data_IF_777373094689
#
_entry.id   IF_777373094689
#
_cell.length_a   1.000
_cell.length_b   1.000
_cell.length_c   1.000
_cell.angle_alpha   90.00
_cell.angle_beta   90.00
_cell.angle_gamma   90.00
#
_symmetry.space_group_name_H-M   'P 1'
#
loop_
_entity.id
_entity.type
_entity.pdbx_description
1 polymer ?
#
# COMPACT_ATOMS: atom_id res chain seq x y z
N UNK A 1 36.16 -6.07 -7.75
CA UNK A 1 34.10 -6.37 -7.34
C UNK A 1 34.06 -5.64 -5.71
N UNK A 2 33.77 -4.82 -6.05
CA UNK A 2 33.42 -4.60 -4.18
C UNK A 2 31.88 -4.71 -3.96
N UNK A 3 31.23 -5.79 -3.19
CA UNK A 3 29.50 -5.85 -3.18
C UNK A 3 29.21 -4.74 -1.78
N UNK A 4 29.02 -3.66 -2.27
CA UNK A 4 28.20 -2.83 -0.93
C UNK A 4 27.44 -3.80 -0.91
N UNK A 5 27.49 -4.22 0.06
CA UNK A 5 25.79 -4.78 1.09
C UNK A 5 25.89 -3.69 2.17
N UNK A 6 24.73 -3.13 1.59
CA UNK A 6 23.15 -2.25 2.18
C UNK A 6 23.33 -2.99 3.22
N UNK A 7 23.95 -2.59 4.55
CA UNK A 7 23.30 -3.33 6.08
C UNK A 7 21.90 -2.84 6.07
N UNK A 8 20.98 -3.94 5.84
CA UNK A 8 19.66 -3.28 6.09
C UNK A 8 19.27 -3.41 7.53
N UNK A 9 19.27 -2.65 8.75
CA UNK A 9 18.96 -2.52 9.92
C UNK A 9 17.44 -2.57 9.98
N UNK A 10 16.90 -3.40 10.71
CA UNK A 10 15.62 -3.26 10.86
C UNK A 10 14.86 -3.41 12.41
N UNK A 11 14.13 -2.52 12.88
CA UNK A 11 13.35 -2.29 14.11
C UNK A 11 12.05 -2.58 14.18
N UNK A 12 11.96 -2.61 15.35
CA UNK A 12 10.66 -3.16 15.83
C UNK A 12 10.61 -3.73 16.88
N UNK A 13 9.08 -4.00 17.66
CA UNK A 13 9.29 -4.92 18.46
C UNK A 13 10.11 -6.64 18.15
N UNK A 14 10.11 -6.72 16.90
CA UNK A 14 10.70 -7.82 16.48
C UNK A 14 11.96 -7.07 15.15
N UNK A 15 12.89 -6.68 15.79
CA UNK A 15 14.26 -6.30 14.23
C UNK A 15 14.14 -7.60 13.36
N UNK A 16 14.76 -8.31 12.96
CA UNK A 16 14.60 -8.92 12.20
C UNK A 16 13.95 -10.77 12.33
N UNK A 17 13.22 -11.45 12.09
CA UNK A 17 12.77 -13.20 12.64
C UNK A 17 12.81 -13.47 10.82
N UNK A 18 13.39 -14.76 11.80
CA UNK A 18 13.40 -15.76 10.48
C UNK A 18 12.61 -17.06 10.65
N UNK A 19 12.25 -17.07 12.27
CA UNK A 19 11.38 -17.85 12.66
C UNK A 19 9.51 -17.61 12.00
N UNK A 20 8.93 -18.73 12.52
CA UNK A 20 7.63 -18.59 12.42
C UNK A 20 7.08 -17.23 13.39
N UNK A 21 6.27 -16.09 13.29
CA UNK A 21 6.01 -15.34 13.97
C UNK A 21 3.74 -16.15 13.78
N UNK A 22 3.58 -15.86 15.21
CA UNK A 22 2.11 -15.47 15.62
C UNK A 22 2.35 -14.33 16.86
N UNK A 23 1.25 -13.82 16.18
CA UNK A 23 1.01 -12.18 17.33
C UNK A 23 -0.47 -12.46 17.12
N UNK A 24 -1.04 -12.56 18.50
CA UNK A 24 -2.30 -12.74 18.51
C UNK A 24 -2.79 -11.71 19.47
N UNK A 25 -4.30 -11.47 19.54
CA UNK A 25 -5.00 -10.75 20.33
C UNK A 25 -4.05 -9.60 21.57
N UNK A 26 -3.45 -8.89 20.83
CA UNK A 26 -2.45 -8.01 20.95
C UNK A 26 -3.00 -6.41 20.87
N UNK A 27 -2.38 -5.70 21.71
CA UNK A 27 -2.78 -3.87 21.24
C UNK A 27 -0.93 -3.72 21.52
N UNK A 28 -0.80 -2.82 20.45
CA UNK A 28 0.54 -2.69 20.33
C UNK A 28 0.86 -1.08 19.77
N UNK A 29 1.39 -0.39 21.06
CA UNK A 29 1.47 1.20 20.54
C UNK A 29 3.50 1.30 20.18
N UNK A 30 3.62 1.36 19.47
CA UNK A 30 4.90 1.55 18.89
C UNK A 30 5.48 2.67 18.57
N UNK A 31 6.72 3.33 18.70
CA UNK A 31 7.06 4.68 18.22
C UNK A 31 8.69 4.04 17.96
N UNK A 32 9.45 4.40 17.07
CA UNK A 32 10.48 4.18 16.42
C UNK A 32 11.01 5.57 15.52
N UNK A 33 12.23 5.11 16.47
CA UNK A 33 13.06 6.46 15.63
C UNK A 33 14.02 5.87 14.55
N UNK A 34 14.51 5.99 13.46
CA UNK A 34 15.49 5.19 13.14
C UNK A 34 16.30 6.04 11.82
N UNK A 35 17.60 5.96 11.16
CA UNK A 35 18.02 6.71 10.00
C UNK A 35 18.12 5.61 8.93
N UNK A 36 17.76 6.23 7.66
CA UNK A 36 18.29 5.70 6.68
C UNK A 36 18.32 3.95 6.23
N UNK A 37 17.42 3.82 5.60
CA UNK A 37 17.57 2.13 4.67
C UNK A 37 17.14 0.89 5.20
N UNK A 38 16.34 1.13 6.63
CA UNK A 38 15.38 0.19 7.43
C UNK A 38 14.72 -0.25 7.07
N UNK A 39 13.85 -1.02 7.71
CA UNK A 39 12.83 -2.01 7.59
C UNK A 39 12.44 -1.49 9.08
N UNK A 40 11.24 -0.85 9.10
CA UNK A 40 10.35 -0.42 10.49
C UNK A 40 8.74 -0.60 10.68
N UNK A 41 8.54 -1.55 11.79
CA UNK A 41 7.15 -2.10 11.76
C UNK A 41 7.05 -2.76 13.72
N UNK A 42 6.05 -3.24 13.87
CA UNK A 42 6.57 -4.25 14.46
C UNK A 42 7.26 -5.30 14.49
N UNK A 43 7.78 -5.62 13.31
CA UNK A 43 8.57 -6.43 12.61
C UNK A 43 9.34 -6.18 11.50
N UNK A 44 10.52 -5.26 11.97
CA UNK A 44 11.06 -4.57 11.29
C UNK A 44 11.53 -5.70 9.75
N UNK A 45 12.11 -6.75 9.75
CA UNK A 45 12.16 -7.67 8.38
C UNK A 45 11.57 -8.77 9.13
N UNK A 46 11.08 -10.24 7.99
CA UNK A 46 10.45 -10.95 8.47
C UNK A 46 10.97 -11.88 7.27
N UNK A 47 11.21 -13.22 7.37
CA UNK A 47 11.87 -13.97 5.98
C UNK A 47 11.37 -15.26 6.19
N UNK A 48 10.61 -16.12 7.18
CA UNK A 48 10.49 -17.20 7.65
C UNK A 48 8.91 -17.78 6.40
N UNK A 49 8.83 -18.82 6.67
CA UNK A 49 7.84 -19.67 5.88
C UNK A 49 6.11 -18.95 5.95
N UNK A 50 6.06 -18.98 7.61
CA UNK A 50 4.67 -18.83 7.51
C UNK A 50 4.82 -17.64 8.96
N UNK A 51 3.47 -16.81 8.69
CA UNK A 51 3.38 -15.35 9.66
C UNK A 51 1.56 -15.52 9.34
N UNK A 52 1.08 -15.04 11.32
CA UNK A 52 0.18 -15.60 11.23
C UNK A 52 -0.35 -14.45 12.43
N UNK A 53 -0.78 -13.21 11.53
CA UNK A 53 -1.48 -12.22 12.78
C UNK A 53 -2.88 -11.72 13.13
N UNK A 54 -3.63 -11.84 14.15
CA UNK A 54 -4.66 -11.73 14.23
C UNK A 54 -4.98 -10.63 15.25
N UNK A 55 -6.14 -10.23 15.40
CA UNK A 55 -6.79 -9.59 16.42
C UNK A 55 -6.03 -8.15 16.85
N UNK A 56 -5.28 -7.90 15.88
CA UNK A 56 -4.00 -6.64 16.81
C UNK A 56 -4.71 -5.05 16.42
N UNK A 57 -4.52 -4.72 17.62
CA UNK A 57 -5.06 -2.98 17.66
C UNK A 57 -3.33 -2.31 17.32
N UNK A 58 -2.83 -1.30 16.45
CA UNK A 58 -1.79 -1.04 15.95
C UNK A 58 -1.61 0.61 15.94
N UNK A 59 -0.81 1.04 16.68
CA UNK A 59 -0.04 2.34 16.07
C UNK A 59 1.66 2.71 16.30
N UNK A 60 2.23 3.29 15.10
CA UNK A 60 3.21 3.76 14.83
C UNK A 60 3.51 4.86 14.79
N UNK A 61 4.25 5.51 15.75
CA UNK A 61 4.66 7.26 15.81
C UNK A 61 5.41 7.42 14.77
N UNK A 62 5.21 9.15 14.48
CA UNK A 62 6.10 9.87 13.40
C UNK A 62 7.63 8.80 13.56
N UNK A 63 7.90 8.42 12.21
CA UNK A 63 9.21 7.84 12.03
C UNK A 63 10.10 9.19 11.11
N UNK A 64 10.11 10.13 11.60
CA UNK A 64 11.32 11.27 10.65
C UNK A 64 12.68 10.57 10.19
N UNK A 65 13.03 10.13 8.69
CA UNK A 65 13.63 10.14 8.38
C UNK A 65 13.85 8.89 7.18
N UNK A 66 14.88 9.48 6.31
CA UNK A 66 15.36 8.66 5.06
C UNK A 66 15.02 6.92 4.66
N UNK A 67 14.00 6.39 5.28
CA UNK A 67 13.56 5.04 5.62
C UNK A 67 13.05 4.77 5.04
N UNK A 68 13.10 3.28 3.90
CA UNK A 68 12.51 3.07 2.77
C UNK A 68 11.43 2.29 2.69
N UNK A 69 10.96 1.47 3.89
CA UNK A 69 9.99 0.36 3.86
C UNK A 69 9.47 0.58 5.21
N UNK A 70 8.56 0.50 5.36
CA UNK A 70 7.76 0.84 6.64
C UNK A 70 5.86 0.72 6.15
N UNK A 71 5.98 -0.05 7.57
CA UNK A 71 4.47 -0.27 7.85
C UNK A 71 4.47 -0.54 9.26
N UNK A 72 2.75 -0.90 9.56
CA UNK A 72 2.56 -0.45 11.20
C UNK A 72 3.01 -2.09 12.18
N UNK A 73 2.83 -3.32 11.28
CA UNK A 73 3.26 -4.05 11.14
C UNK A 73 4.71 -4.99 11.01
N UNK A 74 4.51 -4.44 9.60
CA UNK A 74 5.78 -5.22 8.99
C UNK A 74 6.61 -4.32 8.21
N UNK A 75 7.68 -4.03 8.25
CA UNK A 75 8.91 -3.16 7.36
C UNK A 75 8.82 -3.66 6.01
N UNK A 76 9.40 -4.82 5.93
CA UNK A 76 9.78 -6.22 4.84
C UNK A 76 9.43 -7.15 5.45
N UNK A 77 8.36 -7.93 3.92
CA UNK A 77 8.32 -9.06 4.36
C UNK A 77 8.26 -10.15 3.47
N UNK A 78 8.20 -10.94 3.54
CA UNK A 78 8.64 -11.59 2.62
C UNK A 78 8.61 -13.07 2.78
N UNK A 79 8.21 -13.71 3.48
CA UNK A 79 7.39 -14.95 4.19
C UNK A 79 6.51 -15.28 3.12
N UNK A 80 6.49 -16.79 3.10
CA UNK A 80 6.03 -17.54 1.64
C UNK A 80 4.44 -17.61 2.04
N UNK A 81 4.20 -17.17 3.26
CA UNK A 81 2.32 -17.15 3.99
C UNK A 81 2.67 -16.67 4.97
N UNK A 82 2.02 -15.40 4.65
CA UNK A 82 2.04 -14.47 5.67
C UNK A 82 0.32 -14.08 5.94
N UNK A 83 -0.32 -13.87 6.68
CA UNK A 83 -1.96 -13.33 6.91
C UNK A 83 -1.83 -12.76 8.29
N UNK A 84 -2.58 -11.33 7.61
CA UNK A 84 -2.74 -10.33 8.53
C UNK A 84 -4.19 -10.44 8.44
N UNK A 85 -5.32 -10.70 9.90
CA UNK A 85 -6.58 -10.65 9.97
C UNK A 85 -7.55 -10.01 11.06
N UNK A 86 -8.65 -9.56 10.53
CA UNK A 86 -9.02 -9.22 11.87
C UNK A 86 -8.60 -7.95 13.15
N UNK A 87 -8.04 -7.14 12.15
CA UNK A 87 -6.57 -6.03 12.38
C UNK A 87 -7.11 -4.55 12.40
N UNK A 88 -7.39 -3.92 13.76
CA UNK A 88 -7.30 -2.51 13.12
C UNK A 88 -6.63 -1.88 13.76
N UNK A 89 -6.40 -0.68 12.71
CA UNK A 89 -4.39 -0.18 12.48
C UNK A 89 -4.80 1.47 12.40
N UNK A 90 -3.85 2.53 13.49
CA UNK A 90 -4.32 3.45 13.23
C UNK A 90 -2.52 4.36 13.38
N UNK A 91 -2.23 4.91 11.92
CA UNK A 91 -0.56 5.12 12.22
C UNK A 91 -0.85 6.64 11.58
N UNK A 92 0.27 6.90 11.65
CA UNK A 92 1.13 8.37 11.58
C UNK A 92 2.48 8.11 11.02
N UNK A 93 2.88 8.13 9.81
CA UNK A 93 3.94 7.84 9.38
C UNK A 93 4.84 8.30 7.85
N UNK A 94 5.44 9.47 8.21
CA UNK A 94 6.04 10.25 7.82
C UNK A 94 7.61 9.90 7.55
N UNK A 95 7.94 9.52 6.01
CA UNK A 95 9.06 8.91 5.70
C UNK A 95 9.35 9.13 4.45
N UNK A 96 10.45 8.63 3.83
CA UNK A 96 10.83 8.66 2.57
C UNK A 96 10.48 7.27 1.01
N UNK A 97 10.55 6.40 1.28
CA UNK A 97 10.03 5.36 0.46
C UNK A 97 9.15 4.51 0.73
N UNK A 98 8.31 3.62 0.10
CA UNK A 98 7.59 2.60 0.41
C UNK A 98 6.83 2.54 2.08
N UNK A 99 5.74 2.90 1.83
CA UNK A 99 5.00 3.45 3.12
C UNK A 99 3.62 2.37 2.79
N UNK A 100 3.74 1.36 3.85
CA UNK A 100 1.75 0.66 3.61
C UNK A 100 1.72 1.12 4.80
N UNK A 101 0.24 0.72 5.30
CA UNK A 101 -0.38 0.73 6.55
C UNK A 101 0.12 -0.09 7.43
N UNK A 102 -0.01 -1.75 6.86
CA UNK A 102 0.01 -3.26 7.23
C UNK A 102 1.50 -3.28 6.76
N UNK A 103 2.37 -3.15 5.92
CA UNK A 103 3.09 -3.45 5.22
C UNK A 103 4.05 -2.36 4.28
N UNK A 104 5.17 -1.96 4.80
CA UNK A 104 6.01 -1.19 3.56
C UNK A 104 6.35 -1.85 2.39
N UNK A 105 6.85 -2.96 2.55
CA UNK A 105 6.65 -4.32 1.56
C UNK A 105 6.25 -5.55 2.13
N UNK A 106 5.61 -5.83 1.17
CA UNK A 106 5.37 -7.40 1.00
C UNK A 106 5.79 -7.88 -0.87
N UNK A 107 7.11 -8.98 -0.76
CA UNK A 107 7.75 -9.85 -1.35
C UNK A 107 7.03 -11.35 -2.06
N UNK A 108 6.37 -11.51 -1.42
CA UNK A 108 5.71 -13.02 -1.41
C UNK A 108 4.26 -13.02 -0.95
N UNK A 109 3.97 -13.85 -1.07
CA UNK A 109 1.89 -14.14 -0.81
C UNK A 109 1.30 -13.72 0.88
N UNK A 110 0.78 -12.59 0.55
CA UNK A 110 0.26 -11.88 2.25
C UNK A 110 -1.31 -12.24 1.69
N UNK A 111 -2.11 -12.18 2.56
CA UNK A 111 -3.22 -12.21 2.95
C UNK A 111 -4.12 -10.98 3.91
N UNK A 112 -4.23 -10.11 3.44
CA UNK A 112 -5.06 -9.42 4.51
C UNK A 112 -6.76 -9.32 4.77
N UNK A 113 -7.50 -10.44 5.49
CA UNK A 113 -8.39 -9.99 5.75
C UNK A 113 -9.49 -9.75 6.80
N UNK A 114 -10.14 -8.84 6.43
CA UNK A 114 -11.43 -7.96 7.72
C UNK A 114 -10.13 -6.94 8.70
N UNK A 115 -9.42 -5.71 7.52
CA UNK A 115 -8.51 -4.95 8.11
C UNK A 115 -9.14 -3.90 8.20
N UNK A 116 -8.95 -3.36 9.40
CA UNK A 116 -9.28 -1.43 9.13
C UNK A 116 -8.11 -0.56 9.12
N UNK A 117 -8.04 0.16 8.17
CA UNK A 117 -6.43 1.05 8.49
C UNK A 117 -7.37 2.72 8.46
N UNK A 118 -6.81 3.09 9.39
CA UNK A 118 -6.63 4.90 9.42
C UNK A 118 -5.73 5.02 9.11
N UNK A 119 -5.07 5.78 8.51
CA UNK A 119 -3.56 6.61 8.04
C UNK A 119 -3.40 7.83 7.81
N UNK A 120 -2.59 9.21 8.67
CA UNK A 120 -2.60 10.13 8.31
C UNK A 120 -0.61 10.58 7.86
N UNK A 121 -0.81 11.60 6.72
CA UNK A 121 0.35 12.61 6.21
C UNK A 121 1.50 11.53 6.34
N UNK A 122 1.96 11.43 4.83
CA UNK A 122 2.75 10.60 4.20
C UNK A 122 4.13 11.21 2.77
N UNK A 123 4.92 11.02 2.94
CA UNK A 123 5.82 11.53 1.79
C UNK A 123 6.08 10.23 1.67
N UNK A 124 6.51 9.58 -0.30
CA UNK A 124 6.84 8.64 -0.77
C UNK A 124 5.82 7.88 -1.39
N UNK A 125 6.68 6.66 -1.72
CA UNK A 125 5.67 5.85 -2.60
C UNK A 125 4.63 4.98 -1.61
N UNK A 126 3.60 5.20 -1.97
CA UNK A 126 2.76 5.19 -0.19
C UNK A 126 1.24 4.11 -0.56
N UNK A 127 1.12 2.88 -0.06
CA UNK A 127 -0.30 2.63 -0.17
C UNK A 127 -1.51 2.64 1.72
N UNK A 128 -2.67 2.82 1.35
CA UNK A 128 -3.07 2.48 2.52
C UNK A 128 -3.00 0.69 3.31
N UNK A 129 -2.55 0.21 2.82
CA UNK A 129 -1.97 -1.18 3.66
C UNK A 129 -0.84 -1.55 2.99
N UNK A 130 -0.29 -1.37 2.14
CA UNK A 130 1.10 -2.03 1.27
C UNK A 130 1.54 -0.70 0.61
N UNK A 131 2.98 -0.59 0.88
CA UNK A 131 3.37 0.70 0.01
C UNK A 131 4.10 0.09 -1.50
N UNK A 132 5.01 -1.09 -0.97
CA UNK A 132 5.27 -1.74 -2.35
C UNK A 132 4.76 -3.06 -2.35
N UNK A 133 4.08 -3.62 -3.18
CA UNK A 133 3.71 -4.98 -3.63
C UNK A 133 4.61 -5.56 -5.04
N UNK A 134 5.80 -6.40 -4.57
CA UNK A 134 6.32 -7.46 -5.39
C UNK A 134 5.57 -8.60 -4.92
N UNK A 135 4.93 -9.23 -6.00
CA UNK A 135 4.41 -10.51 -5.73
C UNK A 135 5.57 -11.67 -6.79
N UNK A 136 5.70 -12.62 -5.26
CA UNK A 136 6.50 -13.84 -6.10
C UNK A 136 5.75 -14.22 -6.88
N UNK A 137 5.83 -15.79 -6.83
CA UNK A 137 5.24 -16.76 -7.99
C UNK A 137 3.76 -16.92 -7.44
N UNK A 138 3.34 -16.33 -6.40
CA UNK A 138 1.85 -16.22 -5.90
C UNK A 138 0.79 -15.13 -5.69
N UNK A 139 -0.38 -15.45 -5.66
CA UNK A 139 -1.58 -13.96 -5.63
C UNK A 139 -1.10 -13.86 -4.00
N UNK A 140 -1.59 -12.19 -4.24
CA UNK A 140 -1.59 -11.44 -3.16
C UNK A 140 -3.43 -11.09 -2.85
N UNK A 141 -3.92 -11.28 -1.91
CA UNK A 141 -5.40 -11.39 -1.32
C UNK A 141 -5.63 -9.98 -0.04
N UNK A 142 -6.47 -9.36 -0.63
CA UNK A 142 -7.01 -7.77 -0.12
C UNK A 142 -8.57 -8.41 -0.13
N UNK A 143 -9.16 -8.74 1.30
CA UNK A 143 -10.61 -9.27 1.56
C UNK A 143 -11.10 -8.44 2.53
N UNK A 144 -12.35 -8.19 2.18
CA UNK A 144 -13.29 -7.21 3.37
C UNK A 144 -12.38 -6.33 4.69
N UNK A 145 -12.20 -5.36 3.73
CA UNK A 145 -10.86 -4.42 4.20
C UNK A 145 -11.65 -2.96 3.86
N UNK A 146 -11.26 -2.28 4.76
CA UNK A 146 -11.75 -0.74 4.82
C UNK A 146 -9.87 0.03 5.16
N UNK A 147 -9.56 0.89 3.68
CA UNK A 147 -9.19 2.17 3.70
C UNK A 147 -9.21 3.56 3.79
N UNK A 148 -9.29 4.20 5.12
CA UNK A 148 -9.29 5.40 5.05
C UNK A 148 -8.25 6.11 5.61
N UNK A 149 -8.06 6.85 4.31
CA UNK A 149 -6.58 7.52 4.47
C UNK A 149 -6.31 8.76 3.98
N UNK A 150 -5.50 9.44 4.90
CA UNK A 150 -5.30 10.62 3.95
C UNK A 150 -3.97 11.10 3.36
N UNK A 151 -3.51 10.69 2.38
CA UNK A 151 -2.34 10.55 1.73
C UNK A 151 -1.33 11.54 0.96
N UNK A 152 -0.30 11.81 1.60
CA UNK A 152 0.47 13.37 0.37
C UNK A 152 1.68 12.16 -0.10
N UNK A 153 2.39 12.45 -1.28
CA UNK A 153 3.45 12.37 -2.11
C UNK A 153 3.53 12.91 -3.27
N UNK A 154 5.08 13.30 -3.32
CA UNK A 154 5.74 13.49 -4.49
C UNK A 154 6.11 12.64 -5.30
N UNK A 155 5.01 11.24 -5.27
CA UNK A 155 5.39 10.06 -6.40
C UNK A 155 4.30 9.32 -6.61
N UNK A 156 4.10 7.75 -6.22
CA UNK A 156 3.58 7.10 -6.59
C UNK A 156 2.06 6.95 -5.18
N UNK A 157 1.44 6.85 -5.49
CA UNK A 157 0.05 6.78 -4.12
C UNK A 157 -1.21 6.10 -4.70
N UNK A 158 -1.65 5.29 -4.06
CA UNK A 158 -2.61 4.51 -3.80
C UNK A 158 -4.03 4.52 -2.65
N UNK A 159 -4.87 4.23 -2.59
CA UNK A 159 -5.53 4.24 -1.48
C UNK A 159 -5.49 2.74 -0.66
N UNK A 160 -5.46 1.77 -1.56
CA UNK A 160 -4.91 0.49 -0.93
C UNK A 160 -3.81 -0.11 -1.00
N UNK A 161 -2.86 0.24 -2.64
CA UNK A 161 -1.44 -0.37 -2.58
C UNK A 161 -0.45 0.96 -3.20
N UNK A 162 0.55 1.18 -2.98
CA UNK A 162 1.38 2.23 -3.25
C UNK A 162 1.80 1.96 -5.12
N UNK A 163 2.34 1.09 -5.11
CA UNK A 163 3.39 0.58 -6.23
C UNK A 163 2.82 -1.04 -5.80
N UNK A 164 2.48 -1.79 -7.32
CA UNK A 164 2.54 -3.39 -7.95
C UNK A 164 3.26 -3.21 -8.73
N UNK A 165 4.66 -3.94 -8.56
CA UNK A 165 5.39 -4.30 -9.61
C UNK A 165 5.13 -5.25 -10.94
N UNK A 166 5.65 -5.49 -11.31
CA UNK A 166 5.84 -6.42 -12.51
C UNK A 166 5.80 -7.95 -11.81
N UNK A 167 4.85 -8.97 -11.97
CA UNK A 167 4.81 -10.19 -11.77
C UNK A 167 4.45 -11.38 -12.76
N UNK A 168 4.27 -12.21 -12.44
CA UNK A 168 3.73 -12.95 -13.41
C UNK A 168 2.47 -12.99 -12.88
N UNK A 169 1.85 -12.37 -11.42
CA UNK A 169 0.79 -13.04 -10.55
C UNK A 169 -0.33 -12.40 -10.76
N UNK A 170 -1.17 -12.36 -9.99
CA UNK A 170 -2.84 -11.46 -9.92
C UNK A 170 -2.75 -10.88 -8.35
N UNK A 171 -2.87 -9.95 -8.53
CA UNK A 171 -3.69 -9.27 -6.96
C UNK A 171 -4.92 -9.32 -6.94
N UNK A 172 -5.33 -9.80 -5.88
CA UNK A 172 -6.91 -10.19 -5.94
C UNK A 172 -7.14 -9.22 -5.23
N UNK A 173 -8.23 -7.90 -4.86
CA UNK A 173 -8.60 -6.66 -4.56
C UNK A 173 -10.46 -7.01 -4.32
N UNK A 174 -10.96 -7.36 -3.31
CA UNK A 174 -12.50 -7.91 -2.94
C UNK A 174 -12.97 -7.75 -1.60
N UNK A 175 -14.60 -7.26 -2.00
CA UNK A 175 -14.87 -6.44 -0.76
C UNK A 175 -14.29 -5.83 -0.25
N UNK A 176 -13.53 -4.76 -0.42
CA UNK A 176 -12.70 -3.77 -0.36
C UNK A 176 -13.42 -1.94 -0.58
N UNK A 177 -13.19 -1.54 0.73
CA UNK A 177 -13.42 -0.08 0.87
C UNK A 177 -12.42 0.55 0.37
N UNK A 178 -12.21 1.73 0.16
CA UNK A 178 -11.14 2.77 -0.21
C UNK A 178 -11.77 4.25 -0.27
N UNK A 179 -11.59 5.05 0.90
CA UNK A 179 -12.23 6.28 1.53
C UNK A 179 -10.62 7.34 1.69
N UNK A 180 -10.18 7.70 0.41
CA UNK A 180 -8.90 8.47 0.59
C UNK A 180 -8.87 9.57 0.10
N UNK A 181 -8.25 10.72 0.62
CA UNK A 181 -7.75 12.05 0.36
C UNK A 181 -6.20 11.74 0.20
N UNK A 182 -6.32 11.62 -1.35
CA UNK A 182 -4.85 11.52 -1.60
C UNK A 182 -4.31 12.74 -2.95
N UNK A 183 -2.76 13.08 -2.45
CA UNK A 183 -2.38 14.18 -3.16
C UNK A 183 -1.06 13.68 -3.66
N UNK A 184 -0.92 13.81 -4.82
CA UNK A 184 0.63 13.50 -5.51
C UNK A 184 0.64 13.38 -7.14
N UNK A 185 1.61 12.93 -7.30
CA UNK A 185 1.84 13.10 -8.92
C UNK A 185 1.25 11.97 -9.94
N UNK A 186 1.38 10.93 -9.05
CA UNK A 186 0.71 9.31 -10.19
C UNK A 186 -0.49 8.60 -8.54
N UNK A 187 -1.16 8.97 -8.94
CA UNK A 187 -2.54 8.81 -7.81
C UNK A 187 -3.51 7.76 -9.02
N UNK A 188 -4.02 6.42 -7.52
CA UNK A 188 -4.82 5.72 -7.87
C UNK A 188 -5.88 5.46 -6.47
N UNK A 189 -7.17 5.80 -6.77
CA UNK A 189 -8.18 5.22 -5.88
C UNK A 189 -7.60 4.22 -5.25
N UNK A 190 -7.64 3.03 -5.55
CA UNK A 190 -6.85 1.59 -5.13
C UNK A 190 -5.31 1.63 -5.13
N UNK A 191 -5.01 1.72 -6.43
CA UNK A 191 -3.00 1.57 -6.53
C UNK A 191 -2.79 2.51 -7.30
N UNK A 192 -1.35 3.35 -7.07
CA UNK A 192 -0.65 3.97 -7.52
C UNK A 192 -0.10 3.87 -8.57
N UNK A 193 0.22 2.62 -8.78
CA UNK A 193 1.27 2.40 -10.35
C UNK A 193 0.94 0.67 -9.97
N UNK A 194 0.34 0.13 -11.01
CA UNK A 194 0.08 -1.31 -11.01
C UNK A 194 1.05 -1.75 -12.31
N UNK A 195 1.80 -2.78 -12.82
CA UNK A 195 2.40 -3.70 -13.57
C UNK A 195 2.05 -4.67 -13.65
N UNK A 196 1.26 -5.40 -12.97
CA UNK A 196 0.95 -7.04 -13.18
C UNK A 196 -0.39 -7.01 -12.97
N UNK A 197 -1.18 -8.06 -13.21
CA UNK A 197 -2.48 -8.29 -13.10
C UNK A 197 -3.20 -7.71 -12.46
N UNK A 198 -4.19 -6.72 -12.04
CA UNK A 198 -5.41 -7.05 -11.12
C UNK A 198 -7.08 -7.96 -11.57
N UNK A 199 -7.02 -8.37 -10.25
CA UNK A 199 -8.61 -9.13 -9.98
C UNK A 199 -9.39 -7.99 -9.42
N UNK A 200 -10.07 -7.33 -9.16
CA UNK A 200 -11.02 -6.49 -8.09
C UNK A 200 -12.49 -7.09 -8.47
N UNK A 201 -12.95 -7.28 -7.70
CA UNK A 201 -14.54 -7.60 -7.60
C UNK A 201 -15.31 -6.99 -6.00
N UNK A 202 -16.45 -7.05 -6.43
CA UNK A 202 -16.97 -6.77 -5.38
C UNK A 202 -17.04 -5.12 -4.27
N UNK A 203 -16.00 -4.50 -4.73
CA UNK A 203 -14.95 -3.27 -4.02
C UNK A 203 -15.96 -2.27 -4.27
N UNK A 204 -15.45 -1.36 -3.46
CA UNK A 204 -16.50 0.28 -3.36
C UNK A 204 -15.02 1.29 -3.18
N UNK A 205 -14.99 1.91 -4.06
CA UNK A 205 -14.18 3.54 -4.02
C UNK A 205 -15.24 4.39 -3.77
N UNK A 206 -15.32 5.30 -2.74
CA UNK A 206 -15.97 6.04 -1.94
C UNK A 206 -15.19 7.06 -1.24
N UNK A 207 -16.01 8.55 -1.95
CA UNK A 207 -15.40 9.85 -1.04
C UNK A 207 -14.00 9.44 -1.52
N UNK A 208 -13.33 9.31 -2.72
CA UNK A 208 -11.93 9.22 -3.07
C UNK A 208 -11.63 10.88 -3.61
N UNK A 209 -10.60 11.56 -2.69
CA UNK A 209 -10.53 13.36 -3.31
C UNK A 209 -9.12 13.07 -3.90
N UNK A 210 -8.77 13.24 -5.02
CA UNK A 210 -7.42 13.01 -5.51
C UNK A 210 -7.25 14.48 -6.09
N UNK A 211 -5.84 14.63 -5.64
CA UNK A 211 -5.40 16.02 -6.37
C UNK A 211 -4.13 15.86 -6.65
N UNK A 212 -3.88 16.75 -7.56
CA UNK A 212 -2.71 16.38 -8.73
C UNK A 212 -1.83 17.28 -8.13
N UNK A 213 -0.44 17.14 -7.76
CA UNK A 213 0.59 17.56 -7.82
C UNK A 213 1.79 17.95 -9.15
N UNK A 214 1.53 18.65 -9.38
CA UNK A 214 2.73 18.88 -10.94
C UNK A 214 3.99 19.15 -10.55
N UNK A 215 4.77 18.19 -10.86
CA UNK A 215 6.06 18.67 -10.83
C UNK A 215 6.90 18.81 -11.80
N UNK A 216 7.76 19.82 -12.10
CA UNK A 216 8.46 20.43 -13.63
C UNK A 216 9.07 19.01 -14.05
N UNK A 217 8.51 18.55 -14.97
CA UNK A 217 9.59 17.72 -15.84
C UNK A 217 9.08 16.00 -15.53
N UNK A 218 8.35 16.11 -14.67
CA UNK A 218 7.51 14.78 -14.22
C UNK A 218 6.06 14.39 -15.22
N UNK A 219 5.83 13.57 -15.73
CA UNK A 219 4.78 13.00 -16.12
C UNK A 219 3.21 12.60 -14.79
N UNK A 220 2.75 13.11 -14.70
CA UNK A 220 1.66 13.04 -13.79
C UNK A 220 0.54 11.86 -14.39
N UNK A 221 -0.16 11.48 -13.54
CA UNK A 221 -0.62 9.98 -13.89
C UNK A 221 -1.97 9.39 -12.98
N UNK A 222 -3.56 9.87 -13.19
CA UNK A 222 -4.18 9.48 -12.16
C UNK A 222 -5.46 8.55 -12.52
N UNK A 223 -5.98 8.31 -11.80
CA UNK A 223 -7.59 7.22 -12.32
C UNK A 223 -7.91 6.90 -11.11
N UNK A 224 -9.59 6.70 -10.60
CA UNK A 224 -10.25 6.47 -9.74
C UNK A 224 -9.86 4.81 -9.01
N UNK A 225 -9.39 3.92 -10.04
CA UNK A 225 -9.24 3.13 -9.72
C UNK A 225 -7.75 2.75 -9.79
N UNK A 226 -6.98 2.71 -10.82
CA UNK A 226 -5.15 2.71 -10.57
C UNK A 226 -4.85 4.13 -11.50
N UNK A 227 -3.77 5.09 -10.79
CA UNK A 227 -3.03 5.91 -11.44
C UNK A 227 -2.41 5.34 -12.78
N UNK A 228 -1.17 4.87 -12.82
CA UNK A 228 -0.58 4.37 -13.67
C UNK A 228 -0.61 2.96 -14.32
N UNK A 229 -0.89 2.27 -15.64
CA UNK A 229 -1.54 0.94 -15.58
C UNK A 229 -0.45 0.58 -16.52
N UNK A 230 0.61 -0.57 -16.60
CA UNK A 230 0.85 -1.35 -17.24
C UNK A 230 0.84 -2.87 -17.31
N UNK A 231 -0.29 -2.94 -16.73
CA UNK A 231 -0.85 -4.67 -16.54
C UNK A 231 -2.45 -4.64 -17.12
N UNK A 232 -3.04 -5.90 -16.87
CA UNK A 232 -4.15 -5.97 -17.22
C UNK A 232 -4.88 -6.36 -16.11
N UNK A 233 -6.24 -5.80 -16.23
CA UNK A 233 -6.87 -5.44 -15.13
C UNK A 233 -8.39 -5.92 -15.30
N UNK A 234 -8.96 -6.56 -14.38
CA UNK A 234 -10.33 -7.15 -14.79
C UNK A 234 -11.23 -6.38 -12.95
N UNK A 235 -12.02 -6.07 -13.21
CA UNK A 235 -12.85 -5.23 -12.13
C UNK A 235 -14.08 -5.76 -12.68
N UNK A 236 -15.14 -5.83 -11.27
CA UNK A 236 -16.16 -6.74 -11.67
C UNK A 236 -16.92 -6.38 -10.52
N UNK A 237 -18.54 -5.86 -10.62
CA UNK A 237 -19.09 -5.52 -9.39
C UNK A 237 -18.79 -4.70 -8.79
N UNK A 238 -17.99 -3.92 -9.09
CA UNK A 238 -17.26 -2.80 -8.55
C UNK A 238 -17.81 -1.37 -8.41
N UNK A 239 -17.88 -0.62 -7.74
CA UNK A 239 -18.55 0.99 -7.75
C UNK A 239 -17.51 1.61 -7.34
N UNK A 240 -17.98 3.16 -8.13
CA UNK A 240 -16.83 4.45 -7.96
C UNK A 240 -18.31 5.31 -6.92
N UNK A 241 -18.39 6.07 -5.77
CA UNK A 241 -19.54 7.07 -5.47
C UNK A 241 -18.54 8.01 -5.05
N UNK A 242 -19.19 9.68 -5.61
CA UNK A 242 -18.57 10.35 -4.84
C UNK A 242 -17.32 10.66 -4.78
N UNK A 243 -16.61 10.25 -5.71
CA UNK A 243 -15.10 10.87 -5.81
C UNK A 243 -14.69 12.41 -6.50
N UNK A 244 -13.65 12.79 -6.08
CA UNK A 244 -13.54 14.20 -6.68
C UNK A 244 -11.96 14.13 -7.05
N UNK A 245 -11.80 14.39 -8.23
CA UNK A 245 -10.12 14.80 -9.06
C UNK A 245 -9.92 15.93 -9.35
N UNK A 246 -9.87 16.67 -8.39
CA UNK A 246 -8.69 17.82 -8.82
C UNK A 246 -7.87 17.75 -9.47
N UNK A 247 -7.72 18.19 -10.72
CA UNK A 247 -6.70 18.24 -11.44
C UNK A 247 -6.30 20.22 -11.50
N UNK A 248 -5.40 20.64 -10.49
CA UNK A 248 -5.00 21.59 -10.26
C UNK A 248 -3.73 22.34 -11.99
N UNK A 249 -4.48 22.25 -12.92
CA UNK A 249 -3.58 22.78 -13.63
C UNK A 249 -3.82 23.99 -14.07
N UNK A 250 -2.34 24.56 -14.14
CA UNK A 250 -1.67 25.54 -14.64
C UNK A 250 -1.40 25.18 -16.01
N UNK A 251 -2.31 24.88 -17.24
CA UNK A 251 -1.98 24.93 -18.87
C UNK A 251 -2.18 23.31 -18.98
N UNK A 252 -2.65 23.04 -20.49
CA UNK A 252 -2.76 21.86 -21.18
C UNK A 252 -2.39 20.77 -21.02
N UNK A 253 -2.74 19.39 -21.30
CA UNK A 253 -2.83 18.79 -22.45
C UNK A 253 -3.55 17.20 -21.97
N UNK A 254 -4.41 16.69 -22.82
CA UNK A 254 -5.23 15.49 -23.41
C UNK A 254 -5.29 14.24 -22.22
N UNK A 255 -6.98 14.34 -22.43
CA UNK A 255 -7.46 13.02 -21.53
C UNK A 255 -7.44 11.99 -22.91
N UNK A 256 -7.03 10.93 -22.25
CA UNK A 256 -7.37 9.48 -22.74
C UNK A 256 -7.98 8.15 -22.44
N UNK A 257 -9.79 9.16 -22.06
CA UNK A 257 -10.78 8.07 -21.57
C UNK A 257 -10.68 6.82 -22.19
N UNK A 258 -10.07 5.42 -22.23
CA UNK A 258 -10.64 4.23 -22.60
C UNK A 258 -11.42 3.70 -21.15
N UNK A 259 -12.79 3.66 -21.13
CA UNK A 259 -13.48 2.46 -20.55
C UNK A 259 -14.84 1.61 -21.46
N UNK A 260 -14.52 1.21 -21.07
CA UNK A 260 -15.71 -0.12 -21.20
C UNK A 260 -16.36 -0.45 -20.01
N UNK A 261 -17.07 0.09 -19.58
CA UNK A 261 -18.56 -0.18 -18.57
C UNK A 261 -19.35 -1.41 -19.28
N UNK A 262 -18.99 -2.69 -18.73
CA UNK A 262 -20.21 -3.41 -19.92
C UNK A 262 -21.33 -2.95 -18.25
N UNK A 263 -22.59 -2.59 -18.56
CA UNK A 263 -23.67 -2.44 -17.64
C UNK A 263 -24.18 -3.78 -17.82
N UNK A 264 -24.31 -4.24 -15.82
CA UNK A 264 -25.35 -5.38 -15.87
C UNK A 264 -26.83 -4.59 -16.36
N UNK A 265 -27.29 -5.49 -16.75
CA UNK A 265 -28.73 -5.47 -16.90
C UNK A 265 -29.36 -6.22 -15.21
#
# INVERSE_FOLDING_TARGET
MTSNSATFNSFGLIGESIGNIILKNAKITLSVQGKSYNNFGVIGFQSSSIVGIKNLISFVGTIPGTGNYVGSIFGWESALNCTVQDTNITCDINTRYYIGGIFGTQYNNGTIINATIYKSNVAGTVGGFIGWLQTGANTTLINSTLAQTSLTSTSLIGGVIGWQEISSNTTLIDSTISTSNISGVSVGGIIGYCQSSLYMKNSKIVQVRITIVQISNQQTYYGIVVGRNNGFHYITNSVSTDNLVNDIKSSCESLTNNWSIDQCS
#
